data_IF_824548601034
#
_entry.id   IF_824548601034
#
_cell.length_a   1.000
_cell.length_b   1.000
_cell.length_c   1.000
_cell.angle_alpha   90.00
_cell.angle_beta   90.00
_cell.angle_gamma   90.00
#
_symmetry.space_group_name_H-M   'P 1'
#
loop_
_entity.id
_entity.type
_entity.pdbx_description
1 polymer ?
#
# COMPACT_ATOMS: atom_id res chain seq x y z
N UNK A 1 13.00 8.88 -25.98
CA UNK A 1 12.20 8.64 -26.90
C UNK A 1 10.66 8.29 -26.53
N UNK A 2 9.75 9.19 -26.68
CA UNK A 2 8.33 9.25 -26.50
C UNK A 2 7.14 8.23 -27.46
N UNK A 3 6.69 7.71 -26.43
CA UNK A 3 5.82 6.71 -26.72
C UNK A 3 4.11 7.52 -26.72
N UNK A 4 3.15 6.51 -27.09
CA UNK A 4 1.55 7.00 -26.19
C UNK A 4 1.35 5.95 -25.23
N UNK A 5 0.45 6.41 -24.49
CA UNK A 5 -0.55 5.51 -23.13
C UNK A 5 -1.35 5.21 -24.22
N UNK A 6 -1.67 4.07 -23.54
CA UNK A 6 -2.95 2.96 -24.56
C UNK A 6 -4.10 3.71 -23.80
N UNK A 7 -3.92 3.87 -22.32
CA UNK A 7 -5.43 4.55 -22.13
C UNK A 7 -5.75 5.79 -22.68
N UNK A 8 -5.00 6.79 -23.17
CA UNK A 8 -4.70 8.08 -23.56
C UNK A 8 -3.92 8.55 -24.64
N UNK A 9 -4.26 7.49 -25.75
CA UNK A 9 -3.57 7.31 -26.89
C UNK A 9 -3.21 9.16 -27.69
N UNK A 10 -3.66 10.19 -26.86
CA UNK A 10 -3.62 11.52 -27.13
C UNK A 10 -2.14 12.14 -26.02
N UNK A 11 -1.66 11.42 -25.57
CA UNK A 11 -0.57 11.67 -24.32
C UNK A 11 0.54 10.70 -24.95
N UNK A 12 1.87 11.67 -24.75
CA UNK A 12 2.86 10.59 -24.81
C UNK A 12 4.00 11.41 -23.70
N UNK A 13 4.30 10.01 -23.22
CA UNK A 13 5.39 9.60 -21.72
C UNK A 13 7.14 9.40 -22.74
N UNK A 14 7.69 10.10 -21.53
CA UNK A 14 9.17 9.06 -22.12
C UNK A 14 9.57 8.15 -20.31
N UNK A 15 10.55 7.73 -20.68
CA UNK A 15 10.78 6.83 -19.41
C UNK A 15 10.97 7.40 -17.89
N UNK A 16 11.21 8.73 -17.85
CA UNK A 16 11.86 9.77 -17.15
C UNK A 16 10.60 10.49 -17.07
N UNK A 17 9.18 9.79 -17.59
CA UNK A 17 8.01 10.74 -16.95
C UNK A 17 7.71 11.57 -17.45
N UNK A 18 8.28 12.73 -18.64
CA UNK A 18 8.19 13.81 -19.09
C UNK A 18 6.71 12.86 -19.70
N UNK A 19 6.14 14.32 -19.90
CA UNK A 19 4.90 14.01 -20.48
C UNK A 19 4.60 15.80 -21.51
N UNK A 20 3.85 15.20 -23.18
CA UNK A 20 3.22 15.86 -23.91
C UNK A 20 1.68 15.38 -24.30
N UNK A 21 1.00 16.36 -24.75
CA UNK A 21 -0.14 16.17 -25.46
C UNK A 21 -0.63 16.49 -26.37
N UNK A 22 -0.88 15.86 -27.79
CA UNK A 22 -1.62 16.65 -28.61
C UNK A 22 -2.33 17.60 -28.84
N UNK A 23 -1.97 18.75 -29.11
CA UNK A 23 -2.92 19.84 -29.21
C UNK A 23 -3.54 19.91 -30.86
N UNK A 24 -4.79 19.69 -30.63
CA UNK A 24 -5.51 19.93 -32.18
C UNK A 24 -4.81 21.02 -33.04
N UNK A 25 -5.21 21.97 -32.72
CA UNK A 25 -5.59 23.88 -32.74
C UNK A 25 -4.04 23.51 -33.27
N UNK A 26 -3.04 23.51 -32.53
CA UNK A 26 -1.47 23.41 -33.32
C UNK A 26 -1.23 22.49 -34.24
N UNK A 27 -1.93 21.59 -33.91
CA UNK A 27 -1.21 20.49 -35.00
C UNK A 27 0.31 19.89 -34.44
N UNK A 28 0.13 20.18 -32.77
CA UNK A 28 1.54 19.65 -32.73
C UNK A 28 1.58 18.95 -31.26
N UNK A 29 2.45 18.44 -30.75
CA UNK A 29 2.67 18.21 -29.63
C UNK A 29 3.12 19.22 -28.37
N UNK A 30 2.68 19.10 -27.61
CA UNK A 30 2.67 20.89 -26.40
C UNK A 30 3.25 19.87 -24.96
N UNK A 31 4.34 19.78 -24.45
CA UNK A 31 5.29 19.50 -23.28
C UNK A 31 3.76 20.07 -22.11
N UNK A 32 3.52 19.30 -21.12
CA UNK A 32 2.48 19.24 -20.36
C UNK A 32 3.45 19.23 -18.56
N UNK A 33 2.93 20.24 -17.37
CA UNK A 33 3.79 19.60 -16.34
C UNK A 33 2.44 19.22 -15.33
N UNK A 34 2.71 17.62 -15.29
CA UNK A 34 2.00 17.56 -14.19
C UNK A 34 1.96 18.05 -12.52
N UNK A 35 0.82 18.09 -11.59
CA UNK A 35 1.15 18.28 -10.90
C UNK A 35 0.76 17.34 -9.65
N UNK A 36 0.58 17.41 -8.45
CA UNK A 36 0.30 16.73 -7.43
C UNK A 36 -1.02 16.15 -7.05
N UNK A 37 -1.58 14.86 -7.05
CA UNK A 37 -3.02 14.72 -6.21
C UNK A 37 -2.89 15.39 -4.97
N UNK A 38 -4.31 14.27 -4.47
CA UNK A 38 -3.93 14.89 -2.68
C UNK A 38 -3.15 13.50 -1.91
N UNK A 39 -3.25 12.91 -2.72
CA UNK A 39 -1.96 11.31 -2.25
C UNK A 39 -0.73 11.70 -2.27
N UNK A 40 -0.23 12.88 -3.30
CA UNK A 40 1.29 12.68 -3.63
C UNK A 40 1.92 12.14 -5.27
N UNK A 41 0.72 11.79 -5.75
CA UNK A 41 0.99 11.27 -6.92
C UNK A 41 0.87 12.08 -8.12
N UNK A 42 2.29 12.59 -9.17
CA UNK A 42 1.91 13.17 -10.20
C UNK A 42 0.62 12.50 -11.14
N UNK A 43 -0.22 13.55 -11.16
CA UNK A 43 -1.06 13.73 -12.23
C UNK A 43 -1.42 14.50 -13.29
N UNK A 44 -2.19 14.20 -14.42
CA UNK A 44 -2.04 15.36 -15.48
C UNK A 44 -3.59 15.26 -15.76
N UNK A 45 -4.01 16.27 -16.07
CA UNK A 45 -5.71 16.73 -16.79
C UNK A 45 -5.89 16.90 -18.26
N UNK A 46 -6.76 15.52 -18.71
CA UNK A 46 -6.98 15.23 -19.97
C UNK A 46 -8.56 15.04 -20.08
N UNK A 47 -8.68 14.84 -21.36
CA UNK A 47 -10.11 13.82 -21.19
C UNK A 47 -9.99 12.89 -22.08
N UNK A 48 -10.68 11.89 -21.51
CA UNK A 48 -11.18 10.42 -21.92
C UNK A 48 -12.28 10.65 -23.67
N UNK A 49 -12.12 9.39 -24.02
CA UNK A 49 -12.65 9.46 -25.28
C UNK A 49 -14.06 9.66 -25.35
N UNK A 50 -14.85 10.08 -24.64
CA UNK A 50 -16.08 10.58 -24.49
C UNK A 50 -15.80 11.78 -24.49
N UNK A 51 -14.78 12.76 -24.16
CA UNK A 51 -14.72 14.14 -24.28
C UNK A 51 -15.19 14.82 -22.78
N UNK A 52 -14.87 13.79 -21.83
CA UNK A 52 -15.40 14.27 -20.34
C UNK A 52 -13.65 14.84 -19.52
N UNK A 53 -13.80 15.83 -19.14
CA UNK A 53 -12.46 15.80 -17.90
C UNK A 53 -12.26 15.23 -17.27
N UNK A 54 -11.02 14.10 -17.41
CA UNK A 54 -10.52 13.24 -16.40
C UNK A 54 -9.00 13.82 -15.86
N UNK A 55 -8.41 12.83 -15.13
CA UNK A 55 -7.17 12.65 -14.72
C UNK A 55 -6.30 11.51 -14.82
N UNK A 56 -5.19 11.59 -15.44
CA UNK A 56 -4.38 10.56 -15.74
C UNK A 56 -3.05 10.70 -14.90
N UNK A 57 -3.15 9.55 -13.90
CA UNK A 57 -1.91 9.81 -13.17
C UNK A 57 -0.05 9.09 -14.28
N UNK A 58 0.74 9.98 -13.43
CA UNK A 58 1.75 9.45 -14.46
C UNK A 58 2.45 8.58 -14.73
N UNK A 59 2.53 7.96 -13.26
CA UNK A 59 3.30 6.46 -13.22
C UNK A 59 2.65 5.49 -14.28
N UNK A 60 0.86 5.57 -13.75
CA UNK A 60 0.38 4.61 -15.02
C UNK A 60 0.74 4.70 -16.50
N UNK A 61 0.76 5.94 -17.23
CA UNK A 61 0.96 6.41 -17.96
C UNK A 61 2.57 5.93 -18.65
N UNK A 62 3.34 5.90 -17.93
CA UNK A 62 4.62 5.23 -18.31
C UNK A 62 5.18 3.74 -18.30
N UNK A 63 4.11 3.36 -17.42
CA UNK A 63 3.62 1.65 -17.17
C UNK A 63 3.08 1.18 -18.55
N UNK A 64 2.06 1.54 -18.59
CA UNK A 64 1.33 1.10 -19.97
C UNK A 64 1.93 1.20 -21.21
N UNK A 65 3.38 3.04 -21.18
CA UNK A 65 3.68 2.32 -22.49
C UNK A 65 5.03 2.18 -22.52
N UNK A 66 5.71 1.68 -22.01
CA UNK A 66 7.15 0.80 -21.24
C UNK A 66 7.17 -0.52 -20.62
N UNK A 67 5.92 -0.66 -19.79
CA UNK A 67 6.29 -2.06 -19.32
C UNK A 67 4.91 -3.32 -19.37
N UNK A 68 5.54 -3.90 -20.09
CA UNK A 68 4.55 -5.34 -20.43
C UNK A 68 3.84 -5.86 -19.26
N UNK A 69 2.66 -5.73 -19.63
CA UNK A 69 2.05 -6.54 -18.28
C UNK A 69 1.05 -7.73 -18.53
N UNK A 70 1.99 -8.46 -19.21
CA UNK A 70 1.40 -10.09 -19.13
C UNK A 70 0.39 -10.74 -18.33
N UNK A 71 0.32 -10.12 -17.23
CA UNK A 71 -0.67 -10.82 -16.32
C UNK A 71 -1.69 -10.29 -16.23
N UNK A 72 -2.04 -9.44 -16.53
CA UNK A 72 -3.05 -8.18 -16.56
C UNK A 72 -3.53 -7.88 -14.27
N UNK A 73 -1.96 -6.94 -14.04
CA UNK A 73 -1.81 -6.75 -12.94
C UNK A 73 -2.76 -5.25 -12.71
N UNK A 74 -3.38 -5.06 -11.88
CA UNK A 74 -4.33 -4.06 -11.97
C UNK A 74 -3.01 -2.69 -11.57
N UNK A 75 -2.44 -2.56 -10.36
CA UNK A 75 -1.74 -1.69 -10.03
C UNK A 75 -0.60 -1.66 -10.64
N UNK A 76 0.25 -0.22 -10.64
CA UNK A 76 1.53 0.13 -10.40
C UNK A 76 2.18 0.82 -9.17
N UNK A 77 3.11 -0.43 -9.20
CA UNK A 77 3.95 0.27 -7.77
C UNK A 77 5.24 0.68 -8.43
N UNK A 78 5.73 1.76 -7.00
CA UNK A 78 7.02 2.71 -6.76
C UNK A 78 7.67 1.48 -6.35
N UNK A 79 8.84 0.79 -6.52
CA UNK A 79 9.40 0.21 -5.96
C UNK A 79 10.32 0.90 -4.81
N UNK A 80 10.74 1.92 -5.06
CA UNK A 80 11.40 2.82 -4.04
C UNK A 80 10.10 3.91 -2.83
N UNK A 81 8.82 3.48 -3.32
CA UNK A 81 7.96 4.62 -2.24
C UNK A 81 7.67 5.74 -2.18
N UNK A 82 8.28 6.16 -3.61
CA UNK A 82 8.21 7.59 -3.78
C UNK A 82 7.27 8.12 -5.02
N UNK A 83 6.54 8.43 -4.70
CA UNK A 83 5.30 8.37 -5.20
C UNK A 83 5.08 9.47 -7.12
N UNK A 84 5.91 10.23 -6.70
CA UNK A 84 6.36 10.99 -7.65
C UNK A 84 7.58 10.86 -8.77
N UNK A 85 8.38 9.77 -8.52
CA UNK A 85 9.52 8.89 -8.67
C UNK A 85 9.42 7.92 -10.21
N UNK A 86 8.37 8.89 -10.71
CA UNK A 86 7.62 7.77 -11.96
C UNK A 86 8.70 7.26 -12.72
N UNK A 87 10.07 7.60 -12.94
CA UNK A 87 10.86 6.48 -14.37
C UNK A 87 10.65 5.12 -14.37
N UNK A 88 10.74 4.82 -15.55
CA UNK A 88 10.44 3.31 -15.67
C UNK A 88 11.11 2.06 -14.80
N UNK A 89 12.41 2.51 -14.42
CA UNK A 89 13.58 1.74 -14.00
C UNK A 89 12.83 1.45 -12.34
N UNK A 90 12.08 2.67 -11.99
CA UNK A 90 11.50 2.51 -10.42
C UNK A 90 9.56 2.04 -10.46
N UNK A 91 9.53 1.40 -11.79
CA UNK A 91 7.98 1.15 -11.49
C UNK A 91 7.85 -0.46 -11.79
N UNK A 92 6.71 -0.98 -11.40
CA UNK A 92 6.17 -2.37 -11.84
C UNK A 92 4.99 -2.50 -11.74
N UNK A 93 4.54 -3.61 -12.64
CA UNK A 93 3.05 -3.96 -12.93
C UNK A 93 2.70 -4.91 -11.36
N UNK A 94 2.05 -5.02 -10.27
CA UNK A 94 1.82 -5.73 -9.29
C UNK A 94 0.45 -5.95 -8.83
N UNK A 95 0.03 -7.00 -8.27
CA UNK A 95 -1.10 -7.14 -7.80
C UNK A 95 -1.43 -5.97 -6.14
N UNK A 96 -2.79 -5.71 -5.95
CA UNK A 96 -2.88 -5.50 -4.61
C UNK A 96 -2.04 -5.74 -3.34
N UNK A 97 -2.06 -7.17 -3.50
CA UNK A 97 -1.46 -7.93 -2.11
C UNK A 97 -0.05 -7.65 -2.41
N UNK A 98 0.19 -7.84 -3.41
CA UNK A 98 1.86 -7.81 -3.95
C UNK A 98 2.13 -5.79 -3.12
N UNK A 99 1.65 -5.22 -3.48
CA UNK A 99 1.52 -3.97 -3.89
C UNK A 99 1.25 -3.43 -1.76
N UNK A 100 0.43 -4.04 -1.82
CA UNK A 100 0.13 -3.93 0.14
C UNK A 100 1.20 -5.01 1.20
N UNK A 101 1.74 -5.75 0.24
CA UNK A 101 3.06 -6.75 1.19
C UNK A 101 4.53 -5.74 1.07
N UNK A 102 4.68 -5.38 -0.26
CA UNK A 102 5.84 -4.14 -0.28
C UNK A 102 5.62 -2.80 0.35
N UNK A 103 4.48 -2.10 0.65
CA UNK A 103 4.57 -1.41 1.48
C UNK A 103 4.79 -1.33 2.95
N UNK A 104 4.34 -2.83 3.60
CA UNK A 104 5.20 -3.04 4.54
C UNK A 104 6.10 -3.56 5.04
N UNK A 105 6.98 -4.46 3.78
CA UNK A 105 8.44 -5.35 4.43
C UNK A 105 9.31 -4.62 3.90
N UNK A 106 8.95 -3.65 2.68
CA UNK A 106 9.95 -2.56 2.19
C UNK A 106 10.38 -1.03 2.73
N UNK A 107 8.87 -0.78 2.81
CA UNK A 107 8.51 0.48 2.71
C UNK A 107 8.64 1.12 4.28
N UNK A 108 8.27 -0.20 5.27
CA UNK A 108 8.04 0.09 6.64
C UNK A 108 6.94 1.04 7.01
N UNK A 109 5.76 0.99 5.82
CA UNK A 109 4.36 1.58 6.03
C UNK A 109 3.92 0.62 6.45
N UNK A 110 3.27 1.05 8.50
CA UNK A 110 2.97 0.78 9.29
C UNK A 110 1.19 1.39 9.33
N UNK A 111 0.65 0.47 9.15
CA UNK A 111 -1.22 1.67 9.49
C UNK A 111 -0.89 2.57 10.35
N UNK A 112 -1.46 3.72 10.12
CA UNK A 112 -1.07 4.81 11.32
C UNK A 112 -1.95 4.54 12.76
N UNK A 113 -2.67 3.41 12.48
CA UNK A 113 -3.26 2.43 13.70
C UNK A 113 -3.10 0.83 14.38
N UNK A 114 -1.43 0.81 13.80
CA UNK A 114 -1.21 -0.22 14.19
C UNK A 114 -0.49 -0.99 15.50
N UNK A 115 -1.58 -0.80 16.51
CA UNK A 115 -1.05 -0.69 17.62
C UNK A 115 -0.57 -2.72 17.85
N UNK A 116 0.01 -2.35 18.54
CA UNK A 116 0.17 -4.14 19.01
C UNK A 116 -0.43 -4.17 20.08
N UNK A 117 -1.27 -5.84 19.65
CA UNK A 117 -2.06 -6.05 21.14
C UNK A 117 -1.66 -7.02 22.25
N UNK A 118 -0.83 -6.20 23.41
CA UNK A 118 -0.68 -7.39 24.55
C UNK A 118 -1.65 -8.08 24.80
N UNK A 119 -1.26 -9.57 25.32
CA UNK A 119 -2.01 -9.94 25.59
C UNK A 119 -1.44 -10.68 26.76
N UNK A 120 -2.15 -10.72 28.41
CA UNK A 120 -1.73 -11.17 29.42
C UNK A 120 -2.63 -12.34 29.73
N UNK A 121 -2.00 -13.35 30.04
CA UNK A 121 -2.30 -14.13 31.04
C UNK A 121 -1.90 -14.42 32.57
N UNK A 122 -2.80 -14.66 33.58
CA UNK A 122 -2.93 -14.30 34.75
C UNK A 122 -1.97 -13.18 35.31
N UNK A 123 -2.31 -12.04 34.43
CA UNK A 123 -2.22 -10.31 35.05
C UNK A 123 -0.49 -10.48 34.17
N UNK A 124 0.00 -11.86 33.98
CA UNK A 124 1.62 -11.69 33.25
C UNK A 124 1.51 -11.50 31.74
N UNK A 125 2.75 -10.88 31.02
CA UNK A 125 2.14 -10.33 29.26
C UNK A 125 2.68 -11.82 29.12
N UNK A 126 1.76 -12.10 28.54
CA UNK A 126 2.45 -13.86 27.55
C UNK A 126 3.12 -13.17 26.05
N UNK A 127 2.03 -12.49 25.27
CA UNK A 127 2.65 -12.36 24.13
C UNK A 127 2.53 -10.91 23.53
N UNK A 128 2.55 -10.20 22.24
CA UNK A 128 2.12 -9.43 21.37
C UNK A 128 1.69 -10.10 19.84
N UNK A 129 0.43 -9.44 19.68
CA UNK A 129 0.33 -9.93 18.12
C UNK A 129 0.26 -8.53 17.36
N UNK A 130 -0.04 -8.29 16.07
CA UNK A 130 -0.46 -6.95 15.27
C UNK A 130 -1.57 -6.69 15.10
N UNK A 131 -2.48 -7.49 14.93
CA UNK A 131 -4.13 -6.82 15.24
C UNK A 131 -4.46 -8.09 16.01
N UNK A 132 -5.67 -7.85 16.52
CA UNK A 132 -7.06 -8.25 16.90
C UNK A 132 -7.40 -9.39 16.29
N UNK A 133 -7.33 -9.08 14.71
CA UNK A 133 -7.64 -10.86 13.92
C UNK A 133 -6.77 -12.08 14.20
N UNK A 134 -5.30 -11.66 14.54
CA UNK A 134 -4.02 -12.47 15.09
C UNK A 134 -4.71 -13.31 15.89
N UNK A 135 -4.35 -12.21 17.10
CA UNK A 135 -5.11 -12.90 18.36
C UNK A 135 -6.65 -13.98 18.54
N UNK A 136 -7.71 -12.99 18.06
CA UNK A 136 -8.32 -14.15 17.76
C UNK A 136 -8.27 -15.48 16.88
N UNK A 137 -7.35 -15.91 15.75
CA UNK A 137 -6.94 -17.06 15.42
C UNK A 137 -6.33 -17.74 16.02
N UNK A 138 -5.20 -17.01 16.85
CA UNK A 138 -4.24 -17.76 17.71
C UNK A 138 -4.60 -18.40 19.13
N UNK A 139 -5.99 -17.58 19.85
CA UNK A 139 -6.18 -17.95 21.03
C UNK A 139 -7.57 -18.79 20.85
N UNK A 140 -8.04 -18.58 19.56
CA UNK A 140 -9.51 -19.91 18.84
C UNK A 140 -10.87 -18.51 20.16
N UNK A 141 -10.24 -17.55 20.25
CA UNK A 141 -11.35 -16.29 20.65
C UNK A 141 -12.04 -15.41 19.41
N UNK A 142 -13.19 -14.91 19.51
CA UNK A 142 -14.01 -13.87 18.83
C UNK A 142 -13.40 -12.71 18.85
N UNK A 143 -13.01 -12.02 17.61
CA UNK A 143 -12.77 -10.58 17.86
C UNK A 143 -13.86 -9.64 18.33
N UNK A 144 -14.83 -9.69 18.23
CA UNK A 144 -15.93 -8.93 18.94
C UNK A 144 -15.06 -9.23 20.79
N UNK A 145 -14.98 -10.46 21.21
CA UNK A 145 -14.91 -10.48 22.37
C UNK A 145 -13.69 -9.39 22.66
N UNK A 146 -12.63 -9.36 22.18
CA UNK A 146 -11.22 -9.13 22.73
C UNK A 146 -11.43 -7.30 22.53
N UNK A 147 -11.81 -6.66 21.58
CA UNK A 147 -12.64 -5.22 21.73
C UNK A 147 -13.16 -5.17 22.71
N UNK A 148 -14.50 -5.80 23.16
CA UNK A 148 -14.90 -5.85 24.53
C UNK A 148 -14.49 -5.63 25.80
N UNK A 149 -13.07 -6.95 25.71
CA UNK A 149 -12.56 -7.01 27.25
C UNK A 149 -11.20 -5.85 27.08
N UNK A 150 -10.83 -5.73 25.88
CA UNK A 150 -9.53 -4.75 26.10
C UNK A 150 -9.25 -3.35 26.77
N UNK A 151 -10.60 -3.25 27.62
CA UNK A 151 -10.98 -1.84 28.65
C UNK A 151 -11.14 -2.25 29.76
N UNK A 152 -11.57 -3.90 30.40
CA UNK A 152 -11.93 -3.92 31.56
C UNK A 152 -11.22 -5.42 31.84
N UNK A 153 -9.98 -5.04 32.64
CA UNK A 153 -8.95 -6.53 33.26
C UNK A 153 -9.58 -7.05 34.74
N UNK A 154 -10.41 -7.80 34.81
CA UNK A 154 -10.60 -8.83 35.78
C UNK A 154 -10.84 -10.36 35.18
N UNK A 155 -9.84 -10.91 34.77
CA UNK A 155 -9.77 -12.23 34.27
C UNK A 155 -8.76 -12.91 33.87
N UNK A 156 -8.49 -14.26 33.71
CA UNK A 156 -7.29 -14.74 33.22
C UNK A 156 -6.54 -14.37 32.44
N UNK A 157 -7.47 -13.86 31.03
CA UNK A 157 -7.07 -13.05 29.96
C UNK A 157 -7.29 -11.94 30.14
N UNK A 158 -6.30 -11.02 29.90
CA UNK A 158 -6.81 -9.15 29.75
C UNK A 158 -5.76 -9.06 27.71
N UNK A 159 -5.65 -7.74 27.79
CA UNK A 159 -5.39 -7.04 26.57
C UNK A 159 -5.21 -5.82 26.68
N UNK A 160 -4.00 -5.45 26.45
CA UNK A 160 -3.22 -4.45 26.00
C UNK A 160 -2.61 -3.67 24.97
N UNK A 161 -3.48 -2.33 24.60
CA UNK A 161 -2.85 -1.93 23.02
C UNK A 161 -1.21 -1.37 23.55
N UNK A 162 -0.26 -2.29 22.51
CA UNK A 162 1.03 -1.25 22.76
C UNK A 162 1.63 -0.69 21.62
N UNK A 163 2.49 0.30 21.87
CA UNK A 163 3.22 0.88 20.42
C UNK A 163 3.88 0.12 19.40
N UNK A 164 4.89 -0.83 20.58
CA UNK A 164 6.39 -1.64 20.33
C UNK A 164 5.49 -3.30 20.46
N UNK A 165 6.62 -4.40 19.73
CA UNK A 165 6.11 -5.28 20.06
C UNK A 165 7.00 -6.03 21.09
N UNK A 166 5.99 -6.45 22.04
CA UNK A 166 6.43 -7.26 23.65
C UNK A 166 7.33 -8.90 22.82
N UNK A 167 8.23 -9.08 23.10
CA UNK A 167 9.20 -10.21 22.54
C UNK A 167 9.51 -10.84 23.60
N UNK A 168 8.78 -12.17 24.11
CA UNK A 168 9.15 -12.85 25.45
C UNK A 168 10.46 -13.78 24.79
N UNK A 169 11.77 -13.75 25.45
CA UNK A 169 13.11 -14.42 25.56
C UNK A 169 12.92 -15.70 26.15
N UNK A 170 11.56 -16.55 26.51
CA UNK A 170 11.96 -16.87 27.76
C UNK A 170 10.76 -18.53 27.12
N UNK A 171 12.02 -19.25 26.70
CA UNK A 171 11.84 -20.59 26.14
C UNK A 171 11.10 -21.43 27.17
N UNK A 172 11.49 -21.24 28.22
CA UNK A 172 10.79 -22.55 29.47
C UNK A 172 9.35 -22.13 29.99
N UNK A 173 9.04 -20.90 29.44
CA UNK A 173 7.15 -20.75 29.41
C UNK A 173 6.39 -21.52 27.77
N UNK A 174 7.23 -21.61 26.92
CA UNK A 174 6.04 -22.66 26.11
C UNK A 174 6.47 -24.30 26.16
N UNK A 175 7.31 -24.57 27.23
CA UNK A 175 7.45 -26.13 27.46
C UNK A 175 6.26 -26.31 28.36
N UNK A 176 5.89 -25.63 29.24
CA UNK A 176 4.61 -25.81 30.33
C UNK A 176 3.41 -25.66 29.77
N UNK A 177 3.19 -25.01 28.53
CA UNK A 177 2.07 -25.08 28.31
C UNK A 177 0.79 -26.05 27.17
N UNK A 178 2.40 -27.32 27.11
CA UNK A 178 2.13 -28.68 26.58
C UNK A 178 1.81 -29.95 26.94
N UNK A 179 1.42 -29.16 28.21
CA UNK A 179 0.83 -30.09 29.72
C UNK A 179 -0.58 -29.94 29.91
#
# INVERSE_FOLDING_TARGET
MWKSSISFPRLEVTKDGHIRMWNKSWKRYVEKKPRHDKDGYLIISTRNDEGTNTSARVHRLVAEAFIPNTDNKPVVNHKNGIKDDNRVENLEWATISENTKHGYDYLGVRHAKAQYILVYLDNKPFSSYDSITLVGKKLGINRNFIETVSDKTEGYISFEYIEEPYIIHNKEFWKNLKR
#
